data_IF_512251073687
#
_entry.id   IF_512251073687
#
_cell.length_a   1.000
_cell.length_b   1.000
_cell.length_c   1.000
_cell.angle_alpha   90.00
_cell.angle_beta   90.00
_cell.angle_gamma   90.00
#
_symmetry.space_group_name_H-M   'P 1'
#
loop_
_entity.id
_entity.type
_entity.pdbx_description
1 polymer ?
#
# COMPACT_ATOMS: atom_id res chain seq x y z
N UNK A 1 6.03 10.64 -24.82
CA UNK A 1 5.92 11.28 -23.66
C UNK A 1 7.04 11.07 -22.85
N UNK A 2 7.42 11.93 -21.67
CA UNK A 2 8.34 11.90 -20.96
C UNK A 2 8.19 10.58 -19.67
N UNK A 3 9.03 9.61 -19.53
CA UNK A 3 9.01 8.65 -18.96
C UNK A 3 10.42 8.35 -17.77
N UNK A 4 10.08 7.95 -17.25
CA UNK A 4 11.32 7.06 -16.17
C UNK A 4 11.47 5.33 -16.37
N UNK A 5 12.88 4.86 -16.80
CA UNK A 5 12.67 3.37 -16.92
C UNK A 5 13.97 2.66 -16.30
N UNK A 6 14.27 1.79 -16.34
CA UNK A 6 15.13 0.77 -16.13
C UNK A 6 15.37 -0.51 -16.76
N UNK A 7 16.40 -0.89 -17.53
CA UNK A 7 16.69 -2.21 -18.33
C UNK A 7 17.37 -3.49 -17.65
N UNK A 8 17.74 -2.65 -16.55
CA UNK A 8 18.35 -3.87 -15.83
C UNK A 8 18.32 -3.81 -14.18
N UNK A 9 18.09 -4.79 -13.52
CA UNK A 9 18.12 -4.49 -12.12
C UNK A 9 19.20 -4.28 -11.41
N UNK A 10 19.00 -3.40 -10.25
CA UNK A 10 20.43 -3.02 -9.30
C UNK A 10 20.11 -1.28 -8.34
N UNK A 11 20.98 -0.69 -8.48
CA UNK A 11 20.92 0.26 -7.84
C UNK A 11 20.08 1.62 -8.27
N UNK A 12 19.44 2.48 -7.45
CA UNK A 12 18.65 3.06 -8.65
C UNK A 12 19.71 4.46 -9.28
N UNK A 13 20.73 4.66 -8.37
CA UNK A 13 21.54 5.74 -9.14
C UNK A 13 22.12 4.75 -10.64
N UNK A 14 22.09 3.94 -10.55
CA UNK A 14 22.92 2.58 -11.25
C UNK A 14 22.24 2.63 -12.75
N UNK A 15 20.51 2.48 -12.83
CA UNK A 15 19.77 1.97 -13.98
C UNK A 15 18.72 2.42 -13.83
N UNK A 16 18.60 3.52 -12.97
CA UNK A 16 17.06 4.76 -13.81
C UNK A 16 18.09 5.38 -14.64
N UNK A 17 16.72 5.46 -15.35
CA UNK A 17 16.86 6.48 -16.93
C UNK A 17 15.75 7.76 -17.03
N UNK A 18 16.06 8.46 -17.43
CA UNK A 18 14.79 9.52 -17.58
C UNK A 18 14.86 9.75 -19.31
N UNK A 19 13.51 10.27 -20.18
CA UNK A 19 13.89 10.55 -21.18
C UNK A 19 12.15 10.70 -21.88
N UNK A 20 12.60 10.70 -23.28
CA UNK A 20 11.34 10.72 -24.04
C UNK A 20 11.07 9.21 -24.25
N UNK A 21 9.81 8.65 -24.90
CA UNK A 21 9.38 7.39 -25.49
C UNK A 21 8.53 7.84 -26.00
N UNK A 22 8.05 7.19 -26.74
CA UNK A 22 6.80 7.28 -27.83
C UNK A 22 5.69 6.84 -27.05
N UNK A 23 4.46 7.94 -27.59
CA UNK A 23 3.13 8.04 -26.92
C UNK A 23 2.59 6.66 -27.01
N UNK A 24 1.69 6.42 -26.22
CA UNK A 24 1.36 4.72 -26.08
C UNK A 24 -0.16 4.80 -26.45
N UNK A 25 -0.98 3.92 -26.87
CA UNK A 25 -2.24 3.77 -27.37
C UNK A 25 -2.93 2.57 -26.57
N UNK A 26 -4.35 2.82 -26.47
CA UNK A 26 -5.02 1.65 -25.26
C UNK A 26 -5.55 0.51 -26.11
N UNK A 27 -5.06 -0.65 -25.67
CA UNK A 27 -5.61 -1.15 -26.00
C UNK A 27 -7.35 -1.53 -26.02
N UNK A 28 -7.97 -2.40 -26.78
CA UNK A 28 -9.47 -3.24 -26.10
C UNK A 28 -9.05 -3.02 -25.11
N UNK A 29 -10.13 -2.91 -24.21
CA UNK A 29 -10.28 -3.01 -23.03
C UNK A 29 -9.73 -2.19 -22.01
N UNK A 30 -8.92 -1.16 -22.49
CA UNK A 30 -8.33 -0.68 -21.80
C UNK A 30 -8.29 0.61 -22.12
N UNK A 31 -8.09 1.47 -20.64
CA UNK A 31 -7.59 3.13 -21.08
C UNK A 31 -6.38 3.71 -21.03
N UNK A 32 -6.22 4.87 -21.18
CA UNK A 32 -5.18 5.78 -21.16
C UNK A 32 -5.39 6.69 -20.38
N UNK A 33 -4.65 6.70 -19.14
CA UNK A 33 -4.92 7.67 -18.09
C UNK A 33 -3.59 8.87 -18.32
N UNK A 34 -3.30 10.33 -18.43
CA UNK A 34 -2.87 11.23 -18.22
C UNK A 34 -2.02 11.03 -16.59
N UNK A 35 -1.04 11.00 -16.40
CA UNK A 35 -0.63 11.07 -15.04
C UNK A 35 -0.33 12.58 -14.50
N UNK A 36 -1.03 12.43 -13.29
CA UNK A 36 -0.56 14.12 -12.66
C UNK A 36 0.36 13.28 -11.46
N UNK A 37 0.30 12.73 -10.81
CA UNK A 37 0.73 11.72 -9.78
C UNK A 37 1.33 10.22 -9.95
N UNK A 38 2.39 10.09 -9.49
CA UNK A 38 2.50 8.40 -8.91
C UNK A 38 2.79 8.65 -7.66
N UNK A 39 2.83 7.70 -7.50
CA UNK A 39 3.47 7.10 -5.81
C UNK A 39 4.80 5.99 -5.80
N UNK A 40 5.52 6.13 -4.81
CA UNK A 40 6.78 5.16 -5.17
C UNK A 40 6.79 4.60 -4.13
N UNK A 41 6.51 3.32 -3.98
CA UNK A 41 6.05 2.27 -2.78
C UNK A 41 7.44 1.41 -2.71
N UNK A 42 7.48 0.85 -1.29
CA UNK A 42 8.92 -0.08 -1.17
C UNK A 42 8.81 -1.39 -1.99
N UNK A 43 7.26 -2.11 -2.50
CA UNK A 43 7.50 -2.90 -3.47
C UNK A 43 8.44 -2.54 -5.28
N UNK A 44 8.08 -1.50 -4.89
CA UNK A 44 8.69 -0.72 -6.40
C UNK A 44 10.43 -0.75 -6.71
N UNK A 45 11.00 -0.38 -5.22
CA UNK A 45 12.28 -0.24 -5.21
C UNK A 45 12.80 -1.52 -4.94
N UNK A 46 12.33 -2.31 -4.25
CA UNK A 46 12.50 -3.73 -4.23
C UNK A 46 12.68 -4.40 -5.77
N UNK A 47 11.51 -4.64 -6.53
CA UNK A 47 11.46 -4.70 -7.72
C UNK A 47 12.67 -4.59 -8.67
N UNK A 48 12.67 -3.18 -8.71
CA UNK A 48 14.20 -2.13 -9.28
C UNK A 48 15.38 -3.39 -8.80
N UNK A 49 15.51 -3.46 -7.62
CA UNK A 49 16.51 -4.23 -6.77
C UNK A 49 16.83 -5.56 -7.13
N UNK A 50 15.94 -5.99 -7.25
CA UNK A 50 16.39 -7.50 -8.37
C UNK A 50 15.01 -8.75 -7.26
N UNK A 51 14.10 -7.78 -6.90
CA UNK A 51 13.39 -8.88 -6.04
C UNK A 51 11.89 -9.72 -6.94
N UNK A 52 12.41 -8.76 -8.23
CA UNK A 52 11.60 -9.23 -9.24
C UNK A 52 12.24 -9.86 -10.59
N UNK A 53 12.32 -10.94 -11.65
CA UNK A 53 13.06 -10.40 -12.79
C UNK A 53 12.68 -9.31 -13.34
N UNK A 54 13.44 -8.66 -14.44
CA UNK A 54 13.13 -8.04 -15.53
C UNK A 54 12.36 -8.77 -16.68
N UNK A 55 11.16 -8.77 -17.49
CA UNK A 55 10.88 -9.91 -18.36
C UNK A 55 10.55 -8.56 -19.74
N UNK A 56 10.90 -7.30 -19.67
CA UNK A 56 10.69 -6.57 -21.01
C UNK A 56 12.09 -5.84 -21.26
N UNK A 57 12.12 -5.51 -22.34
CA UNK A 57 13.77 -4.27 -22.62
C UNK A 57 14.33 -3.13 -21.83
N UNK A 58 12.48 -2.80 -21.59
CA UNK A 58 12.73 -1.88 -20.48
C UNK A 58 11.45 -2.03 -19.95
N UNK A 59 11.56 -1.16 -18.58
CA UNK A 59 10.52 -1.35 -17.13
C UNK A 59 10.41 -0.23 -16.85
N UNK A 60 9.45 0.29 -16.86
CA UNK A 60 8.94 1.57 -15.91
C UNK A 60 8.02 2.10 -14.99
N UNK A 61 8.69 1.76 -13.70
CA UNK A 61 8.17 1.58 -12.39
C UNK A 61 7.30 2.09 -11.93
N UNK A 62 7.08 2.05 -10.27
CA UNK A 62 5.90 2.22 -9.80
C UNK A 62 4.15 1.81 -10.23
N UNK A 63 3.93 1.25 -9.24
CA UNK A 63 1.81 0.76 -9.42
C UNK A 63 1.12 1.74 -9.42
N UNK A 64 1.57 2.94 -8.24
CA UNK A 64 0.50 3.62 -8.01
C UNK A 64 0.43 4.92 -8.92
N UNK A 65 -0.60 5.45 -8.87
CA UNK A 65 -0.51 6.77 -9.81
C UNK A 65 -2.15 7.29 -9.67
N UNK A 66 -2.26 8.89 -9.84
CA UNK A 66 -3.80 9.45 -10.27
C UNK A 66 -3.33 10.42 -11.28
N UNK A 67 -4.49 10.39 -12.46
CA UNK A 67 -5.06 11.46 -13.09
C UNK A 67 -6.15 11.30 -13.83
N UNK A 68 -5.93 11.76 -14.84
CA UNK A 68 -7.40 11.85 -15.79
C UNK A 68 -7.66 11.04 -17.22
N UNK A 69 -8.16 10.46 -17.14
CA UNK A 69 -8.94 9.06 -18.84
C UNK A 69 -8.63 10.50 -19.32
N UNK A 70 -7.89 10.33 -20.55
CA UNK A 70 -7.43 11.15 -21.97
C UNK A 70 -8.02 9.69 -23.38
N UNK A 71 -7.98 8.84 -23.33
CA UNK A 71 -8.10 7.88 -24.45
C UNK A 71 -8.86 6.71 -23.91
N UNK A 72 -10.16 6.53 -24.57
CA UNK A 72 -10.02 4.77 -24.29
C UNK A 72 -10.15 3.94 -25.29
N UNK A 73 -9.96 2.49 -24.88
CA UNK A 73 -10.10 1.11 -26.05
C UNK A 73 -11.39 0.83 -26.31
N UNK A 74 -11.18 0.13 -27.44
CA UNK A 74 -12.11 -0.37 -27.83
C UNK A 74 -13.25 -1.44 -26.50
N UNK A 75 -14.50 -1.33 -26.42
CA UNK A 75 -14.92 -2.16 -25.58
C UNK A 75 -15.44 -1.37 -24.28
N UNK A 76 -14.74 -0.08 -23.71
CA UNK A 76 -14.68 0.42 -22.51
C UNK A 76 -15.77 1.33 -22.27
N UNK A 77 -16.63 1.13 -21.24
CA UNK A 77 -17.53 1.96 -20.75
C UNK A 77 -17.02 3.74 -19.77
N UNK A 78 -16.12 3.72 -20.18
CA UNK A 78 -15.00 5.29 -19.73
C UNK A 78 -15.50 6.21 -20.41
N UNK A 79 -15.21 6.82 -20.14
CA UNK A 79 -15.12 8.22 -20.71
C UNK A 79 -13.65 9.14 -20.25
N UNK A 80 -13.04 10.16 -21.82
CA UNK A 80 -12.10 10.84 -21.58
C UNK A 80 -12.39 12.19 -20.58
N UNK A 81 -11.55 12.82 -19.62
CA UNK A 81 -12.24 13.77 -18.73
C UNK A 81 -12.27 13.17 -17.25
N UNK A 82 -12.91 11.79 -17.18
CA UNK A 82 -12.75 10.99 -15.89
C UNK A 82 -11.70 11.25 -15.18
N UNK A 83 -11.26 11.66 -14.16
CA UNK A 83 -10.79 11.71 -12.38
C UNK A 83 -10.16 9.83 -12.18
N UNK A 84 -9.40 9.75 -12.06
CA UNK A 84 -9.20 8.47 -11.71
C UNK A 84 -7.98 7.99 -10.56
N UNK A 85 -7.88 7.21 -9.81
CA UNK A 85 -6.47 6.79 -9.61
C UNK A 85 -6.18 5.19 -9.78
N UNK A 86 -5.21 4.89 -9.60
CA UNK A 86 -4.52 3.75 -10.24
C UNK A 86 -3.83 2.64 -9.48
N UNK A 87 -3.93 1.36 -9.80
CA UNK A 87 -3.11 0.87 -8.60
C UNK A 87 -2.76 -0.44 -9.52
N UNK A 88 -1.86 -1.67 -9.18
CA UNK A 88 -1.50 -2.04 -9.76
C UNK A 88 -0.77 -1.85 -11.09
N UNK A 89 -0.22 -1.13 -11.87
CA UNK A 89 0.26 0.13 -12.93
C UNK A 89 0.95 -0.88 -13.36
N UNK A 90 2.37 -1.20 -12.74
CA UNK A 90 3.28 -2.14 -13.17
C UNK A 90 3.43 -3.72 -13.40
N UNK A 91 2.27 -4.09 -12.26
CA UNK A 91 2.24 -5.47 -12.14
C UNK A 91 2.03 -6.24 -13.76
N UNK A 92 2.93 -7.24 -13.63
CA UNK A 92 2.98 -7.76 -14.83
C UNK A 92 3.13 -6.94 -16.30
N UNK A 93 3.55 -6.09 -16.14
CA UNK A 93 3.50 -4.80 -17.26
C UNK A 93 4.37 -4.40 -17.68
N UNK A 94 5.00 -4.18 -18.93
CA UNK A 94 6.11 -3.23 -19.12
C UNK A 94 6.25 -1.87 -18.07
N UNK A 95 4.97 -1.01 -18.30
CA UNK A 95 4.82 0.26 -18.44
C UNK A 95 3.74 0.27 -16.86
N UNK A 96 4.39 1.30 -15.97
CA UNK A 96 3.76 1.53 -14.43
C UNK A 96 3.67 3.31 -14.83
N UNK A 97 3.04 3.61 -13.17
CA UNK A 97 2.67 4.93 -13.49
C UNK A 97 4.27 6.40 -13.40
N UNK A 98 5.54 5.61 -13.70
CA UNK A 98 6.33 6.65 -13.34
C UNK A 98 6.73 7.46 -14.73
N UNK A 99 5.41 7.91 -15.51
CA UNK A 99 6.13 8.73 -16.46
C UNK A 99 4.53 9.26 -16.26
N UNK A 100 4.41 10.25 -18.00
CA UNK A 100 3.34 11.26 -18.01
C UNK A 100 1.90 10.70 -18.44
N UNK A 101 1.91 9.22 -18.98
CA UNK A 101 1.00 8.07 -19.35
C UNK A 101 1.21 7.03 -19.04
N UNK A 102 -0.23 6.24 -18.57
CA UNK A 102 -0.40 4.50 -18.65
C UNK A 102 -1.30 4.30 -18.98
N UNK A 103 -1.36 2.85 -19.84
CA UNK A 103 -2.52 2.25 -20.82
C UNK A 103 -2.56 1.11 -19.52
N UNK A 104 -3.80 0.89 -19.43
CA UNK A 104 -4.44 -0.12 -18.36
C UNK A 104 -5.28 -0.71 -18.70
N UNK A 105 -5.78 -1.74 -18.03
CA UNK A 105 -7.15 -2.65 -17.88
C UNK A 105 -8.16 -1.24 -17.12
N UNK A 106 -9.38 -1.29 -18.27
CA UNK A 106 -10.07 -0.23 -17.07
C UNK A 106 -10.50 -0.32 -15.97
N UNK A 107 -10.66 -1.70 -15.49
CA UNK A 107 -10.85 -1.97 -14.17
C UNK A 107 -9.77 -1.67 -12.98
N UNK A 108 -8.37 -1.27 -13.47
CA UNK A 108 -7.64 -0.40 -12.45
C UNK A 108 -7.57 0.79 -13.03
N UNK A 109 -8.30 1.39 -13.39
CA UNK A 109 -8.68 2.91 -13.11
C UNK A 109 -9.75 3.29 -12.71
N UNK A 110 -9.71 3.28 -10.94
CA UNK A 110 -10.87 3.80 -10.35
C UNK A 110 -11.27 5.05 -9.86
N UNK A 111 -12.44 5.59 -10.02
CA UNK A 111 -12.27 7.07 -10.17
C UNK A 111 -12.42 7.60 -8.90
N UNK A 112 -11.55 8.85 -8.61
CA UNK A 112 -11.26 9.62 -7.76
C UNK A 112 -12.17 10.83 -7.20
N UNK A 113 -12.98 10.67 -6.55
CA UNK A 113 -13.28 11.68 -6.20
C UNK A 113 -13.28 13.40 -6.45
N UNK A 114 -14.05 14.41 -6.73
CA UNK A 114 -13.19 15.34 -7.04
C UNK A 114 -12.47 16.48 -5.30
N UNK A 115 -13.01 15.78 -4.79
CA UNK A 115 -12.50 16.92 -3.27
C UNK A 115 -10.98 16.08 -2.79
N UNK A 116 -10.72 14.47 -3.24
CA UNK A 116 -9.33 14.17 -3.36
C UNK A 116 -8.80 14.77 -4.32
N UNK A 117 -7.06 15.52 -3.99
CA UNK A 117 -6.09 15.51 -5.36
C UNK A 117 -5.27 15.07 -5.74
N UNK A 118 -5.09 14.83 -7.17
CA UNK A 118 -4.38 13.94 -7.43
C UNK A 118 -2.70 13.15 -6.88
N UNK A 119 -2.26 13.80 -6.01
CA UNK A 119 -1.35 13.60 -5.66
C UNK A 119 -1.89 12.49 -4.17
N UNK A 120 -3.07 12.97 -3.85
CA UNK A 120 -3.95 12.06 -2.44
C UNK A 120 -4.04 10.78 -3.44
N UNK A 121 -4.46 10.59 -4.72
CA UNK A 121 -5.32 9.67 -5.10
C UNK A 121 -4.18 8.41 -5.47
N UNK A 122 -2.72 9.06 -6.00
CA UNK A 122 -1.58 8.42 -5.96
C UNK A 122 -1.32 7.68 -4.45
N UNK A 123 -1.56 7.89 -3.62
CA UNK A 123 -1.44 7.33 -2.23
C UNK A 123 -2.30 6.68 -2.28
N UNK A 124 -3.90 5.96 -2.89
CA UNK A 124 -4.56 5.20 -2.48
C UNK A 124 -4.12 3.94 -2.47
N UNK A 125 -3.31 3.44 -3.87
CA UNK A 125 -3.43 1.78 -4.35
C UNK A 125 -2.72 0.90 -3.70
N UNK A 126 -1.53 0.14 -3.78
CA UNK A 126 -0.89 -0.79 -3.10
C UNK A 126 -1.35 -0.70 -1.84
N UNK A 127 -0.78 0.83 -1.00
CA UNK A 127 -0.83 1.11 0.62
C UNK A 127 -2.38 0.50 0.82
N UNK A 128 -3.36 1.66 0.45
CA UNK A 128 -4.73 1.22 0.83
C UNK A 128 -5.49 0.22 0.53
N UNK A 129 -5.00 -0.58 -0.49
CA UNK A 129 -5.65 -1.83 -0.75
C UNK A 129 -4.99 -2.76 0.08
N UNK A 130 -4.08 -3.20 0.56
CA UNK A 130 -3.49 -3.79 1.73
C UNK A 130 -3.39 -3.92 2.53
N UNK A 131 -4.25 -2.60 3.11
CA UNK A 131 -4.65 -2.07 4.71
C UNK A 131 -6.33 -2.85 4.35
N UNK A 132 -6.98 -2.19 3.34
CA UNK A 132 -8.19 -3.05 3.04
C UNK A 132 -8.22 -4.77 2.77
N UNK A 133 -7.82 -5.17 2.02
CA UNK A 133 -7.66 -6.41 2.47
C UNK A 133 -7.35 -6.70 3.88
N UNK A 134 -6.34 -6.88 4.35
CA UNK A 134 -5.67 -6.81 6.12
C UNK A 134 -6.91 -6.74 6.79
N UNK A 135 -7.71 -5.98 6.80
CA UNK A 135 -9.02 -6.15 7.79
C UNK A 135 -10.09 -6.58 7.20
N UNK A 136 -10.49 -6.86 5.83
CA UNK A 136 -12.17 -7.20 5.87
C UNK A 136 -12.36 -8.22 5.00
N UNK A 137 -10.89 -9.38 4.65
CA UNK A 137 -10.84 -9.91 3.65
C UNK A 137 -11.25 -11.70 4.52
N UNK A 138 -11.78 -11.20 5.93
CA UNK A 138 -12.52 -12.31 6.30
C UNK A 138 -13.46 -12.03 7.13
N UNK A 139 -14.38 -10.94 6.69
CA UNK A 139 -15.76 -10.41 7.73
C UNK A 139 -15.49 -8.81 8.03
N UNK A 140 -16.55 -8.55 8.70
CA UNK A 140 -16.46 -7.22 9.75
C UNK A 140 -15.40 -7.12 11.06
N UNK A 141 -15.14 -6.24 11.23
CA UNK A 141 -14.14 -6.06 12.51
C UNK A 141 -14.75 -5.03 13.34
N UNK A 142 -16.30 -4.75 12.99
CA UNK A 142 -16.90 -3.94 14.12
C UNK A 142 -16.69 -4.43 15.84
N UNK A 143 -16.46 -3.96 16.52
CA UNK A 143 -15.88 -3.85 18.22
C UNK A 143 -15.37 -4.68 18.49
N UNK A 144 -14.34 -5.13 16.92
CA UNK A 144 -13.02 -6.05 17.47
C UNK A 144 -11.82 -5.38 18.22
N UNK A 145 -10.80 -5.85 18.28
CA UNK A 145 -9.39 -5.04 19.08
C UNK A 145 -8.62 -5.39 17.92
N UNK A 146 -7.89 -4.48 16.87
CA UNK A 146 -6.82 -4.78 15.93
C UNK A 146 -5.99 -4.21 16.28
N UNK A 147 -4.53 -4.69 16.13
CA UNK A 147 -3.38 -4.11 16.45
C UNK A 147 -2.72 -4.40 14.97
N UNK A 148 -2.11 -3.31 14.62
CA UNK A 148 -1.41 -2.84 13.44
C UNK A 148 0.22 -2.48 13.91
N UNK A 149 0.73 -3.35 13.51
CA UNK A 149 2.51 -3.08 13.37
C UNK A 149 2.69 -2.34 12.66
N UNK A 150 3.68 -1.44 13.11
CA UNK A 150 4.36 -0.54 12.04
C UNK A 150 3.36 0.95 11.62
N UNK A 151 2.40 1.30 12.94
CA UNK A 151 1.33 2.34 12.50
C UNK A 151 1.80 3.62 11.87
N UNK A 152 3.29 3.89 11.90
CA UNK A 152 3.55 4.62 11.21
C UNK A 152 4.19 4.33 9.66
N UNK A 153 4.06 3.82 8.82
CA UNK A 153 4.05 2.97 7.77
C UNK A 153 3.30 3.34 7.15
N UNK A 154 3.45 3.81 5.18
CA UNK A 154 2.40 4.00 4.63
C UNK A 154 0.92 2.97 4.83
N UNK A 155 1.58 1.72 5.41
CA UNK A 155 0.05 0.48 5.09
C UNK A 155 -0.44 0.70 6.10
N UNK A 156 0.45 0.67 7.58
CA UNK A 156 0.00 0.96 8.58
C UNK A 156 -1.08 2.19 9.21
N UNK A 157 -0.67 3.54 8.46
CA UNK A 157 -1.33 4.35 8.63
C UNK A 157 -2.80 4.33 8.16
N UNK A 158 -2.90 3.89 7.10
CA UNK A 158 -4.40 3.64 6.52
C UNK A 158 -5.07 2.77 6.88
N UNK A 159 -4.04 1.54 7.23
CA UNK A 159 -4.91 0.26 8.05
C UNK A 159 -5.48 0.56 9.35
N UNK A 160 -5.19 1.45 10.14
CA UNK A 160 -5.75 2.58 11.44
C UNK A 160 -6.73 3.67 10.88
N UNK A 161 -6.82 3.79 9.97
CA UNK A 161 -8.13 5.03 9.89
C UNK A 161 -8.94 3.91 8.95
N UNK A 162 -8.69 2.88 8.40
CA UNK A 162 -9.72 1.95 7.72
C UNK A 162 -10.22 1.03 9.15
N UNK A 163 -9.31 0.59 9.68
CA UNK A 163 -9.59 -0.14 11.38
C UNK A 163 -10.89 0.65 12.01
N UNK A 164 -10.25 1.86 11.89
CA UNK A 164 -11.55 3.16 13.03
C UNK A 164 -12.54 3.49 12.23
N UNK A 165 -12.76 3.63 10.63
CA UNK A 165 -14.24 3.80 10.15
C UNK A 165 -14.93 2.35 9.83
N UNK A 166 -14.43 1.02 10.43
CA UNK A 166 -14.59 -0.37 10.24
C UNK A 166 -15.13 -0.28 12.11
N UNK A 167 -15.13 0.54 12.99
CA UNK A 167 -15.61 0.45 14.17
C UNK A 167 -14.77 -0.61 15.05
N UNK A 168 -13.16 -0.37 14.91
CA UNK A 168 -12.31 -1.42 15.69
C UNK A 168 -11.82 -0.23 16.61
N UNK A 169 -11.50 -1.08 18.13
CA UNK A 169 -10.45 -0.40 19.02
C UNK A 169 -9.23 -0.78 18.06
N UNK A 170 -8.36 0.25 18.41
CA UNK A 170 -7.24 0.39 17.72
C UNK A 170 -5.85 0.37 18.15
N UNK A 171 -5.08 -0.90 18.40
CA UNK A 171 -3.93 -0.92 19.02
C UNK A 171 -2.92 -0.78 17.78
N UNK A 172 -1.62 -0.06 17.99
CA UNK A 172 -0.53 0.18 17.11
C UNK A 172 0.68 0.06 17.56
N UNK A 173 1.80 -0.66 17.12
CA UNK A 173 3.05 -0.14 17.28
C UNK A 173 3.81 0.86 16.39
N UNK A 174 4.76 1.00 17.10
CA UNK A 174 5.78 2.41 16.70
C UNK A 174 7.18 2.45 16.95
N UNK A 175 8.07 3.11 16.77
CA UNK A 175 9.72 3.16 17.05
C UNK A 175 10.34 4.75 17.63
N UNK A 176 9.07 5.64 17.59
CA UNK A 176 9.30 6.73 17.89
C UNK A 176 8.56 7.74 18.58
N UNK A 177 8.78 8.72 19.31
CA UNK A 177 7.62 9.61 19.87
C UNK A 177 7.42 10.42 18.58
N UNK A 178 7.59 10.79 17.97
CA UNK A 178 7.13 11.21 16.22
C UNK A 178 6.33 10.04 15.04
N UNK A 179 6.61 9.19 15.10
CA UNK A 179 5.98 8.43 14.75
C UNK A 179 4.70 7.88 15.68
N UNK A 180 4.65 8.23 17.35
CA UNK A 180 3.75 7.89 17.94
C UNK A 180 2.90 9.13 17.74
N UNK A 181 2.87 10.21 17.56
CA UNK A 181 2.10 11.25 16.82
C UNK A 181 1.43 11.22 15.57
N UNK A 182 2.20 10.73 14.74
CA UNK A 182 1.70 10.20 13.36
C UNK A 182 0.21 9.28 13.82
N UNK A 183 0.70 7.88 14.49
CA UNK A 183 -0.27 6.61 14.38
C UNK A 183 -1.42 7.49 15.23
N UNK A 184 -1.31 7.85 16.27
CA UNK A 184 -2.58 8.88 16.95
C UNK A 184 -3.36 9.76 16.29
N UNK A 185 -2.57 10.51 15.51
CA UNK A 185 -2.96 11.20 14.28
C UNK A 185 -4.09 10.95 13.60
N UNK A 186 -3.65 9.70 12.92
CA UNK A 186 -4.31 8.22 12.31
C UNK A 186 -5.62 7.62 12.56
N UNK A 187 -5.84 7.86 13.92
CA UNK A 187 -6.48 7.61 14.82
C UNK A 187 -6.68 6.19 15.89
N UNK A 188 -5.46 5.93 16.07
CA UNK A 188 -5.30 5.01 16.33
C UNK A 188 -5.80 5.06 18.50
N UNK A 189 -6.29 4.58 18.90
CA UNK A 189 -6.48 4.48 20.74
C UNK A 189 -5.56 4.38 21.20
N UNK A 190 -4.66 3.13 21.08
CA UNK A 190 -3.63 2.68 21.97
C UNK A 190 -2.11 2.87 20.98
N UNK A 191 -1.39 3.54 21.25
CA UNK A 191 -0.19 3.92 20.71
C UNK A 191 1.56 2.44 21.87
N UNK A 192 2.21 2.03 21.43
CA UNK A 192 2.77 1.23 21.96
C UNK A 192 4.50 1.15 21.39
N UNK A 193 5.35 1.98 22.06
CA UNK A 193 6.80 2.06 21.59
C UNK A 193 7.36 0.83 21.43
N UNK A 194 7.62 0.03 20.76
CA UNK A 194 8.15 -1.32 21.11
C UNK A 194 9.68 -1.11 21.28
N UNK A 195 10.48 -0.08 21.02
CA UNK A 195 11.94 0.20 21.42
C UNK A 195 12.11 0.11 22.92
N UNK A 196 10.89 0.32 23.87
CA UNK A 196 11.25 0.75 25.28
C UNK A 196 9.79 0.03 26.07
N UNK A 197 9.00 -0.48 24.99
CA UNK A 197 7.69 -1.47 25.56
C UNK A 197 7.92 -2.57 25.92
N UNK A 198 7.66 -3.61 26.67
CA UNK A 198 7.02 -4.49 26.14
C UNK A 198 5.54 -5.15 25.83
N UNK A 199 5.38 -4.86 24.54
CA UNK A 199 4.04 -4.84 23.78
C UNK A 199 2.97 -5.57 24.05
N UNK A 200 3.18 -7.17 24.50
CA UNK A 200 2.62 -8.17 24.35
C UNK A 200 2.30 -7.77 26.21
N UNK A 201 2.96 -7.74 26.85
CA UNK A 201 2.21 -7.37 28.52
C UNK A 201 1.27 -5.57 28.08
N UNK A 202 1.80 -4.94 27.44
CA UNK A 202 1.06 -3.86 27.41
C UNK A 202 -0.75 -4.08 26.72
N UNK A 203 0.02 -4.66 25.35
CA UNK A 203 -1.25 -5.25 25.12
C UNK A 203 -2.43 -6.47 26.09
N UNK A 204 -1.74 -6.99 26.64
CA UNK A 204 -2.69 -7.86 27.46
C UNK A 204 -3.26 -7.00 28.86
N UNK A 205 -2.89 -5.67 29.17
CA UNK A 205 -3.60 -4.75 30.44
C UNK A 205 -4.17 -4.35 29.40
N UNK A 206 -4.07 -3.73 28.14
CA UNK A 206 -5.28 -3.11 27.41
C UNK A 206 -5.88 -3.39 27.33
N UNK A 207 -6.36 -4.70 26.81
CA UNK A 207 -7.53 -5.49 26.42
C UNK A 207 -7.83 -6.92 26.56
N UNK A 208 -6.85 -7.46 27.39
CA UNK A 208 -6.39 -9.07 27.20
C UNK A 208 -5.70 -9.88 26.17
N UNK A 209 -6.32 -9.46 24.95
CA UNK A 209 -5.66 -9.67 23.31
C UNK A 209 -6.21 -8.80 22.51
N UNK A 210 -6.03 -9.59 21.04
CA UNK A 210 -6.09 -9.15 19.85
C UNK A 210 -7.44 -9.87 18.94
N UNK A 211 -7.93 -9.51 18.12
CA UNK A 211 -8.67 -10.29 17.17
C UNK A 211 -8.33 -10.48 15.49
N UNK A 212 -7.71 -9.54 15.64
CA UNK A 212 -6.96 -9.47 14.29
C UNK A 212 -5.68 -8.80 14.30
N UNK A 213 -4.30 -9.00 13.62
CA UNK A 213 -3.13 -8.56 13.42
C UNK A 213 -3.30 -8.01 11.85
N UNK A 214 -2.55 -6.92 11.66
CA UNK A 214 -1.93 -6.17 10.41
C UNK A 214 -0.59 -6.23 10.48
N UNK A 215 0.21 -6.84 9.89
CA UNK A 215 1.26 -7.48 9.94
C UNK A 215 2.21 -6.94 9.30
N UNK A 216 2.99 -6.04 9.58
CA UNK A 216 4.36 -5.38 8.38
C UNK A 216 5.72 -6.00 8.10
N UNK A 217 5.84 -6.88 9.68
CA UNK A 217 7.10 -7.94 9.53
C UNK A 217 6.97 -9.22 10.54
N UNK A 218 6.21 -10.41 9.53
CA UNK A 218 5.51 -11.44 10.00
C UNK A 218 6.50 -12.17 10.98
N UNK A 219 8.05 -12.49 10.17
CA UNK A 219 8.76 -13.40 11.00
C UNK A 219 8.75 -12.41 12.62
N UNK A 220 9.61 -11.32 12.60
CA UNK A 220 10.17 -10.50 13.39
C UNK A 220 9.11 -10.29 14.50
N UNK A 221 7.61 -10.26 14.26
CA UNK A 221 6.66 -10.07 15.31
C UNK A 221 6.10 -11.52 15.82
N UNK A 222 6.14 -12.52 14.97
CA UNK A 222 5.13 -13.62 15.34
C UNK A 222 5.47 -14.03 17.13
N UNK A 223 6.41 -14.26 17.32
CA UNK A 223 6.82 -14.46 18.69
C UNK A 223 5.43 -13.59 19.41
N UNK A 224 5.27 -12.18 19.48
CA UNK A 224 4.82 -11.25 20.16
C UNK A 224 3.20 -11.40 19.52
N UNK A 225 2.83 -11.81 18.06
CA UNK A 225 1.77 -12.38 17.87
C UNK A 225 0.44 -13.14 18.30
N UNK A 226 1.84 -14.40 18.62
CA UNK A 226 1.21 -16.00 19.11
C UNK A 226 0.91 -15.76 20.88
N UNK A 227 1.57 -14.62 21.52
CA UNK A 227 1.39 -14.40 22.66
C UNK A 227 0.21 -13.46 22.82
N UNK A 228 -0.46 -12.74 21.98
CA UNK A 228 -1.50 -11.64 21.98
C UNK A 228 -2.72 -11.96 21.45
N UNK A 229 -2.91 -12.86 20.33
CA UNK A 229 -3.91 -13.05 19.63
C UNK A 229 -5.07 -14.21 20.02
N UNK A 230 -5.88 -13.74 20.33
CA UNK A 230 -7.38 -13.68 20.82
C UNK A 230 -7.77 -15.79 19.96
N UNK A 231 -8.31 -16.30 20.56
CA UNK A 231 -8.75 -17.55 19.98
C UNK A 231 -9.70 -17.33 18.84
N UNK A 232 -9.58 -17.97 17.67
CA UNK A 232 -9.93 -17.86 16.14
C UNK A 232 -9.64 -16.53 15.50
N UNK A 233 -8.56 -16.14 16.46
CA UNK A 233 -7.72 -14.58 15.45
C UNK A 233 -6.75 -14.53 14.47
N UNK A 234 -6.97 -13.52 13.47
CA UNK A 234 -6.21 -13.16 12.24
C UNK A 234 -5.31 -12.46 12.60
N UNK A 235 -3.96 -13.31 11.88
CA UNK A 235 -2.83 -12.85 11.53
C UNK A 235 -2.68 -12.57 9.80
N UNK A 236 -3.49 -11.26 9.27
CA UNK A 236 -3.16 -10.72 8.06
C UNK A 236 -1.84 -10.42 8.08
N UNK A 237 -0.68 -11.22 7.17
CA UNK A 237 0.92 -10.84 6.79
C UNK A 237 0.80 -10.09 5.98
N UNK A 238 1.49 -8.86 5.13
CA UNK A 238 1.89 -8.39 3.83
C UNK A 238 3.24 -8.51 3.99
N UNK A 239 3.90 -9.22 5.11
CA UNK A 239 5.60 -8.65 4.68
C UNK A 239 6.29 -9.43 5.97
N UNK A 240 7.28 -10.25 5.29
CA UNK A 240 8.41 -10.67 6.60
C UNK A 240 9.31 -10.36 6.16
N UNK A 241 10.40 -9.14 6.21
CA UNK A 241 11.50 -8.76 5.61
C UNK A 241 12.58 -9.12 6.76
N UNK A 242 12.73 -8.62 7.79
CA UNK A 242 13.33 -9.23 8.90
C UNK A 242 14.12 -10.29 8.72
N UNK A 243 12.97 -11.05 8.83
CA UNK A 243 13.09 -12.81 9.20
C UNK A 243 11.90 -13.34 8.17
N UNK A 244 12.72 -14.11 6.75
CA UNK A 244 11.69 -14.07 6.15
C UNK A 244 11.41 -15.71 6.14
N UNK A 245 11.79 -16.66 6.80
CA UNK A 245 11.65 -17.86 6.93
C UNK A 245 11.71 -18.25 8.80
N UNK A 246 10.31 -17.92 9.34
CA UNK A 246 10.44 -17.49 10.88
C UNK A 246 10.52 -18.96 10.92
N UNK A 247 11.11 -19.42 12.35
CA UNK A 247 10.46 -20.64 13.50
C UNK A 247 8.86 -20.54 13.50
N UNK A 248 8.52 -21.56 13.44
CA UNK A 248 6.61 -21.15 13.62
C UNK A 248 6.32 -22.12 15.01
N UNK A 249 5.83 -20.81 16.23
CA UNK A 249 5.35 -21.51 17.41
C UNK A 249 3.90 -22.43 17.67
N UNK A 250 3.97 -23.62 17.17
CA UNK A 250 3.14 -24.35 16.60
C UNK A 250 2.09 -24.57 17.77
N UNK A 251 2.98 -25.15 19.05
CA UNK A 251 2.10 -25.49 19.97
C UNK A 251 1.05 -24.02 20.63
N UNK A 252 1.97 -22.55 20.22
CA UNK A 252 1.28 -22.13 21.02
C UNK A 252 0.00 -21.46 20.13
N UNK A 253 -0.17 -21.16 18.65
CA UNK A 253 -1.17 -21.18 17.86
C UNK A 253 -1.90 -22.06 17.81
N UNK A 254 -1.37 -23.74 18.18
CA UNK A 254 -2.75 -24.36 17.95
C UNK A 254 -3.57 -24.31 18.89
N UNK A 255 -3.76 -23.85 20.06
CA UNK A 255 -4.48 -23.91 21.22
C UNK A 255 -5.17 -22.23 20.62
N UNK A 256 -4.78 -21.49 19.94
CA UNK A 256 -5.69 -20.15 19.44
C UNK A 256 -6.68 -20.09 18.16
N UNK A 257 -6.22 -21.52 17.83
CA UNK A 257 -7.27 -21.77 16.25
C UNK A 257 -6.87 -20.78 15.05
N UNK A 258 -5.76 -20.13 14.85
CA UNK A 258 -5.70 -18.82 14.33
C UNK A 258 -5.81 -18.96 12.35
N UNK A 259 -6.31 -18.24 11.97
CA UNK A 259 -6.46 -17.72 10.30
C UNK A 259 -5.03 -17.34 10.27
N UNK A 260 -3.93 -17.75 9.56
CA UNK A 260 -3.17 -16.89 8.80
C UNK A 260 -3.48 -16.54 7.62
N UNK A 261 -3.98 -14.85 6.88
CA UNK A 261 -4.28 -14.71 5.58
C UNK A 261 -2.65 -14.38 5.13
N UNK A 262 -2.13 -14.46 4.30
CA UNK A 262 -1.24 -14.10 3.38
C UNK A 262 -1.86 -13.12 3.02
N UNK A 263 -1.70 -11.51 2.61
CA UNK A 263 -2.20 -10.79 2.04
C UNK A 263 -1.02 -10.29 0.22
N UNK A 264 -1.43 -10.36 -0.30
CA UNK A 264 -0.59 -10.03 -1.75
C UNK A 264 -1.54 -9.64 -2.99
N UNK A 265 -1.75 -7.74 -2.96
CA UNK A 265 -2.80 -7.25 -3.50
C UNK A 265 -2.50 -7.45 -4.81
N UNK A 266 -1.27 -7.88 -5.61
CA UNK A 266 -1.66 -7.88 -7.03
C UNK A 266 -2.04 -8.84 -7.52
N UNK A 267 -2.48 -10.05 -6.49
CA UNK A 267 -3.31 -11.12 -7.23
C UNK A 267 -4.62 -11.37 -6.84
N UNK A 268 -5.25 -10.71 -6.09
CA UNK A 268 -6.73 -10.31 -5.54
C UNK A 268 -7.82 -10.58 -6.71
N UNK A 269 -8.34 -11.78 -6.15
CA UNK A 269 -9.86 -11.96 -7.14
C UNK A 269 -10.69 -10.50 -7.38
N UNK A 270 -10.90 -10.28 -8.74
CA UNK A 270 -11.97 -9.48 -9.12
C UNK A 270 -12.77 -8.94 -7.89
N UNK A 271 -13.26 -9.85 -7.75
CA UNK A 271 -14.69 -9.37 -6.85
C UNK A 271 -14.00 -8.54 -5.61
N UNK A 272 -13.48 -9.21 -4.76
CA UNK A 272 -12.36 -8.50 -3.70
C UNK A 272 -11.68 -7.29 -4.18
N UNK A 273 -11.32 -6.98 -5.21
CA UNK A 273 -10.85 -5.64 -5.87
C UNK A 273 -11.56 -4.65 -5.76
N UNK A 274 -13.24 -5.03 -6.61
CA UNK A 274 -14.12 -4.37 -6.55
C UNK A 274 -15.41 -3.99 -5.42
N UNK A 275 -15.05 -4.96 -4.41
CA UNK A 275 -15.61 -4.69 -3.07
C UNK A 275 -14.30 -3.90 -2.19
N UNK A 276 -12.93 -3.86 -2.82
CA UNK A 276 -12.17 -2.91 -1.99
C UNK A 276 -12.36 -1.50 -2.77
N UNK A 277 -12.34 -1.54 -3.66
CA UNK A 277 -12.78 0.13 -4.65
C UNK A 277 -13.97 0.99 -3.98
N UNK A 278 -15.00 -0.14 -4.03
CA UNK A 278 -16.36 0.30 -3.28
C UNK A 278 -16.43 0.76 -1.71
N UNK A 279 -15.66 -0.03 -0.56
CA UNK A 279 -14.86 1.02 0.34
C UNK A 279 -14.47 1.68 0.20
N UNK A 280 -13.42 1.62 -0.62
CA UNK A 280 -12.68 3.12 -0.18
C UNK A 280 -12.60 3.98 -0.86
N UNK A 281 -14.05 4.20 -1.54
CA UNK A 281 -14.86 5.04 -2.21
C UNK A 281 -16.22 5.55 -1.23
N UNK A 282 -16.29 4.85 -0.27
CA UNK A 282 -17.24 4.89 1.04
C UNK A 282 -16.41 5.34 1.94
N UNK A 283 -15.45 4.92 2.68
CA UNK A 283 -14.61 5.79 3.28
C UNK A 283 -14.01 7.13 3.02
N UNK A 284 -13.57 7.55 1.65
CA UNK A 284 -13.06 9.01 1.34
C UNK A 284 -14.81 9.99 1.25
N UNK A 285 -15.75 9.14 1.32
CA UNK A 285 -16.72 9.88 1.38
C UNK A 285 -17.34 10.50 2.57
N UNK A 286 -17.37 9.30 3.46
CA UNK A 286 -17.66 9.37 4.82
C UNK A 286 -17.24 9.99 6.15
N UNK A 287 -15.24 9.54 5.69
CA UNK A 287 -14.52 10.50 6.48
C UNK A 287 -13.36 11.48 6.11
N UNK A 288 -13.04 12.17 6.61
CA UNK A 288 -11.82 13.10 6.24
C UNK A 288 -10.55 12.41 6.03
N UNK A 289 -10.36 11.78 4.92
CA UNK A 289 -8.72 10.85 4.99
C UNK A 289 -7.94 11.95 5.17
N UNK A 290 -7.03 11.10 5.67
CA UNK A 290 -6.06 11.61 6.14
C UNK A 290 -4.29 10.90 5.43
N UNK A 291 -3.98 12.05 4.14
CA UNK A 291 -2.64 11.30 3.57
C UNK A 291 -1.34 12.37 4.00
N UNK A 292 -0.70 11.16 4.35
CA UNK A 292 0.67 11.69 4.60
C UNK A 292 1.98 11.67 3.67
N UNK A 293 1.97 12.66 2.99
CA UNK A 293 3.20 12.56 1.97
C UNK A 293 4.33 13.55 2.54
N UNK A 294 5.42 12.49 2.55
CA UNK A 294 6.88 13.07 2.94
C UNK A 294 7.56 14.12 2.08
N UNK A 295 7.53 13.66 0.45
CA UNK A 295 8.17 14.32 -0.14
C UNK A 295 7.84 14.28 -1.31
N UNK A 296 7.76 15.73 -2.48
CA UNK A 296 7.33 15.47 -3.64
C UNK A 296 8.68 15.93 -4.61
N UNK A 297 8.92 15.10 -5.66
CA UNK A 297 10.30 15.10 -6.77
C UNK A 297 9.41 15.41 -8.26
N UNK A 298 10.09 16.04 -8.98
CA UNK A 298 9.46 15.43 -10.33
C UNK A 298 9.92 14.40 -10.51
N UNK A 299 9.16 14.08 -12.26
CA UNK A 299 9.84 12.65 -12.37
C UNK A 299 11.24 12.53 -13.12
N UNK A 300 12.02 13.64 -13.15
CA UNK A 300 13.73 14.34 -13.59
C UNK A 300 14.46 13.49 -12.49
N UNK A 301 13.79 13.71 -11.09
CA UNK A 301 14.15 12.98 -9.67
C UNK A 301 14.25 11.82 -9.72
N UNK A 302 13.43 10.70 -10.08
CA UNK A 302 12.86 10.17 -10.12
C UNK A 302 14.29 8.87 -8.96
N UNK A 303 15.80 8.85 -9.65
CA UNK A 303 16.22 8.05 -8.62
C UNK A 303 16.45 8.94 -7.61
N UNK A 304 16.28 10.00 -7.22
CA UNK A 304 16.15 10.77 -6.16
C UNK A 304 15.18 10.09 -4.77
N UNK A 305 13.82 9.99 -5.20
CA UNK A 305 12.49 9.74 -5.32
C UNK A 305 13.07 8.09 -4.57
N UNK A 306 13.49 7.30 -5.36
CA UNK A 306 13.74 5.54 -5.07
C UNK A 306 14.33 5.18 -4.13
N UNK A 307 15.23 6.69 -3.88
CA UNK A 307 16.68 6.38 -2.52
C UNK A 307 15.99 6.98 -1.49
N UNK A 308 14.91 7.98 -1.82
CA UNK A 308 14.10 8.07 -0.43
C UNK A 308 13.19 7.17 0.26
N UNK A 309 12.79 6.54 -0.77
CA UNK A 309 11.98 4.88 0.28
C UNK A 309 12.69 3.95 0.66
N UNK A 310 13.93 3.79 -0.14
CA UNK A 310 15.10 2.90 0.32
C UNK A 310 15.65 2.88 1.57
N UNK A 311 15.89 4.55 1.86
CA UNK A 311 16.25 4.96 3.31
C UNK A 311 15.59 4.65 4.63
N UNK A 312 14.24 4.65 3.95
CA UNK A 312 13.24 4.20 5.02
C UNK A 312 12.79 4.93 6.61
N UNK A 313 13.50 6.07 6.32
CA UNK A 313 13.20 7.16 7.48
C UNK A 313 12.13 8.39 7.52
N UNK A 314 11.92 8.19 6.05
CA UNK A 314 10.24 8.75 5.92
C UNK A 314 9.07 8.55 6.91
N UNK A 315 8.22 9.85 6.69
CA UNK A 315 6.99 9.35 7.32
C UNK A 315 5.67 9.64 5.94
N UNK A 316 5.19 8.81 5.26
CA UNK A 316 4.07 9.41 4.65
C UNK A 316 5.13 8.64 3.16
N UNK A 317 3.83 8.78 2.20
CA UNK A 317 4.99 8.60 0.45
C UNK A 317 5.37 9.41 0.27
N UNK A 318 5.99 8.75 -0.89
CA UNK A 318 7.18 9.86 -1.68
C UNK A 318 6.44 10.09 -3.07
N UNK A 319 5.84 10.97 -3.64
CA UNK A 319 5.13 11.24 -4.75
C UNK A 319 6.39 11.89 -6.08
N UNK A 320 5.49 11.45 -6.97
CA UNK A 320 6.71 12.27 -8.31
C UNK A 320 5.36 12.80 -9.17
N UNK A 321 5.55 14.33 -9.41
CA UNK A 321 4.56 14.78 -10.45
C UNK A 321 5.27 14.39 -11.78
N UNK A 322 4.00 14.27 -12.62
CA UNK A 322 4.16 13.62 -13.97
C UNK A 322 4.27 14.43 -14.84
N UNK A 323 3.95 15.63 -14.57
CA UNK A 323 3.51 16.67 -15.64
C UNK A 323 4.43 17.46 -16.00
#
# INVERSE_FOLDING_TARGET
MIASWYEKNGPAADVMKVGELPDIEPAAGEVRVRLHASAVNPSDVKARGGSRPIRWPKLIPNSDGAGVIDKVGAGVQRKPGERVWVFNGQWDRAFGTSAQMITLPAALAVPLPDHVTFEQGACLGIPVMTAHRALFSDGGIYGKTVLVTGGAGVVGHYAIQLAKWGGAHVITTVSSAAKAAHARAAGADVVINYRVDDVAARIKAERGGVDRIVEVDFGKNLPVSAQVLNDGGVIACYASTSIPRPAYPYPELLWRNPLLRQVFVYTMADAAKAQAHADIARWLSETPAIFAIAHHYKLSDVTAAHQAVERGEKIGHVILDTQ
#
